data_IF_930434566669
#
_entry.id   IF_930434566669
#
_cell.length_a   1.000
_cell.length_b   1.000
_cell.length_c   1.000
_cell.angle_alpha   90.00
_cell.angle_beta   90.00
_cell.angle_gamma   90.00
#
_symmetry.space_group_name_H-M   'P 1'
#
loop_
_entity.id
_entity.type
_entity.pdbx_description
1 polymer ?
#
# COMPACT_ATOMS: atom_id res chain seq x y z
N UNK A 1 -58.52 -14.80 3.94
CA UNK A 1 -57.36 -15.47 4.66
C UNK A 1 -56.61 -15.40 3.48
N UNK A 2 -55.48 -14.56 3.81
CA UNK A 2 -54.26 -14.44 2.82
C UNK A 2 -52.71 -14.43 3.34
N UNK A 3 -52.40 -15.07 2.69
CA UNK A 3 -50.97 -15.47 2.80
C UNK A 3 -49.72 -14.83 3.88
N UNK A 4 -49.46 -15.27 5.00
CA UNK A 4 -48.19 -15.18 5.24
C UNK A 4 -47.17 -14.47 4.85
N UNK A 5 -46.09 -13.23 5.08
CA UNK A 5 -45.21 -12.89 4.09
C UNK A 5 -43.99 -13.05 5.60
N UNK A 6 -43.26 -14.40 4.57
CA UNK A 6 -41.99 -14.77 5.25
C UNK A 6 -41.32 -13.71 4.76
N UNK A 7 -40.65 -12.90 6.07
CA UNK A 7 -39.30 -11.57 6.00
C UNK A 7 -37.92 -12.69 6.45
N UNK A 8 -37.34 -13.18 5.65
CA UNK A 8 -35.87 -13.43 6.07
C UNK A 8 -34.85 -13.21 4.81
N UNK A 9 -33.82 -12.05 5.06
CA UNK A 9 -32.67 -12.26 4.24
C UNK A 9 -31.90 -11.15 5.54
N UNK A 10 -31.08 -12.90 6.30
CA UNK A 10 -29.90 -11.30 7.19
C UNK A 10 -28.94 -11.04 6.10
N UNK A 11 -28.55 -10.10 5.74
CA UNK A 11 -27.10 -9.56 5.49
C UNK A 11 -26.44 -9.87 6.71
N UNK A 12 -25.64 -10.71 6.82
CA UNK A 12 -24.73 -10.92 7.40
C UNK A 12 -23.37 -10.06 7.07
N UNK A 13 -23.46 -8.53 7.65
CA UNK A 13 -22.36 -8.06 7.68
C UNK A 13 -20.62 -8.73 8.62
N UNK A 14 -20.17 -8.40 7.33
CA UNK A 14 -18.72 -8.76 7.20
C UNK A 14 -17.48 -7.92 8.11
N UNK A 15 -17.46 -7.95 9.25
CA UNK A 15 -16.44 -6.82 9.60
C UNK A 15 -15.00 -6.82 9.11
N UNK A 16 -14.03 -5.62 8.50
CA UNK A 16 -13.06 -5.41 7.91
C UNK A 16 -12.17 -6.06 8.95
N UNK A 17 -10.99 -7.07 8.66
CA UNK A 17 -9.84 -7.33 9.60
C UNK A 17 -8.90 -6.25 9.13
N UNK A 18 -9.46 -5.02 9.64
CA UNK A 18 -7.88 -3.58 9.59
C UNK A 18 -7.89 -3.47 11.10
N UNK A 19 -7.17 -4.14 12.12
CA UNK A 19 -6.39 -3.74 13.21
C UNK A 19 -5.98 -4.81 13.88
N UNK A 20 -4.45 -4.98 13.89
CA UNK A 20 -3.19 -5.24 14.66
C UNK A 20 -1.86 -5.39 14.78
N UNK A 21 -1.64 -3.40 14.60
CA UNK A 21 -0.40 -3.24 14.70
C UNK A 21 -0.38 -2.29 15.74
N UNK A 22 -0.99 -1.50 16.63
CA UNK A 22 -0.42 -0.89 17.77
C UNK A 22 -1.08 -0.93 19.09
N UNK A 23 -0.90 -1.95 19.48
CA UNK A 23 -0.96 -2.25 20.69
C UNK A 23 -0.69 -3.02 21.91
N UNK A 24 0.97 -2.83 21.47
CA UNK A 24 1.29 -3.84 22.59
C UNK A 24 2.78 -3.10 22.51
N UNK A 25 2.98 -1.51 23.53
CA UNK A 25 3.68 -1.38 24.30
C UNK A 25 2.97 -0.35 25.04
N UNK A 26 3.89 -0.67 26.36
CA UNK A 26 2.80 -0.29 27.71
C UNK A 26 2.35 -1.19 28.73
N UNK A 27 2.54 -2.13 28.98
CA UNK A 27 2.35 -2.64 30.16
C UNK A 27 3.25 -3.93 30.98
N UNK A 28 3.98 -3.25 31.97
CA UNK A 28 4.24 -4.01 32.87
C UNK A 28 5.78 -3.68 33.18
N UNK A 29 5.57 -2.37 34.02
CA UNK A 29 6.54 -1.73 35.54
C UNK A 29 5.49 -2.11 36.61
N UNK A 30 6.25 -2.70 37.33
CA UNK A 30 6.24 -3.16 38.68
C UNK A 30 5.66 -5.25 39.28
N UNK A 31 7.08 -5.52 39.08
CA UNK A 31 7.23 -6.18 40.28
C UNK A 31 9.01 -6.80 40.50
N UNK A 32 9.39 -6.78 41.38
CA UNK A 32 11.04 -6.68 41.61
C UNK A 32 10.57 -8.09 42.15
N UNK A 33 11.85 -8.90 41.52
CA UNK A 33 12.24 -10.22 42.14
C UNK A 33 13.08 -10.73 40.93
N UNK A 34 14.50 -11.23 41.64
CA UNK A 34 15.40 -12.30 41.14
C UNK A 34 15.65 -12.95 39.41
N UNK A 35 16.65 -12.84 38.84
CA UNK A 35 17.31 -13.68 38.45
C UNK A 35 17.09 -13.45 36.64
N UNK A 36 17.60 -12.58 35.71
CA UNK A 36 17.46 -12.99 34.77
C UNK A 36 19.08 -13.59 34.13
N UNK A 37 19.05 -14.75 33.52
CA UNK A 37 20.31 -14.90 32.48
C UNK A 37 19.78 -13.86 31.71
N UNK A 38 20.69 -13.10 30.63
CA UNK A 38 20.26 -12.51 29.51
C UNK A 38 20.37 -13.36 28.80
N UNK A 39 19.45 -13.94 28.22
CA UNK A 39 18.72 -14.68 26.93
C UNK A 39 19.13 -13.39 25.66
N UNK A 40 20.55 -13.57 25.02
CA UNK A 40 21.15 -12.85 23.83
C UNK A 40 20.34 -13.40 22.92
N UNK A 41 19.43 -12.17 22.48
CA UNK A 41 17.99 -12.63 21.34
C UNK A 41 19.31 -12.32 20.21
N UNK A 42 19.09 -13.02 19.48
CA UNK A 42 19.47 -12.75 18.17
C UNK A 42 19.64 -12.07 17.31
N UNK A 43 20.64 -10.85 17.13
CA UNK A 43 19.92 -9.76 16.54
C UNK A 43 20.14 -10.20 14.78
N UNK A 44 18.97 -10.23 14.56
CA UNK A 44 18.36 -10.27 12.94
C UNK A 44 19.49 -9.27 12.47
N UNK A 45 20.16 -9.89 11.62
CA UNK A 45 21.03 -9.19 10.64
C UNK A 45 20.57 -8.49 9.72
N UNK A 46 19.80 -7.25 9.35
CA UNK A 46 19.60 -6.75 8.08
C UNK A 46 20.47 -7.11 6.94
N UNK A 47 19.81 -8.39 6.04
CA UNK A 47 20.61 -8.76 4.73
C UNK A 47 20.41 -7.34 3.94
N UNK A 48 21.50 -7.77 3.86
CA UNK A 48 21.94 -6.78 2.95
C UNK A 48 21.50 -6.63 1.36
N UNK A 49 20.40 -5.49 0.82
CA UNK A 49 20.01 -5.75 -0.23
C UNK A 49 20.82 -5.76 -1.47
N UNK A 50 20.68 -6.60 -2.92
CA UNK A 50 21.62 -6.61 -3.95
C UNK A 50 21.26 -5.46 -4.67
N UNK A 51 22.60 -4.40 -5.22
CA UNK A 51 22.28 -3.55 -6.16
C UNK A 51 21.31 -3.79 -7.11
N UNK A 52 21.69 -5.20 -7.46
CA UNK A 52 20.72 -5.49 -8.69
C UNK A 52 18.72 -4.87 -9.02
N UNK A 53 18.51 -5.63 -7.09
CA UNK A 53 17.52 -5.24 -6.53
C UNK A 53 17.02 -3.90 -6.70
N UNK A 54 17.77 -3.33 -6.26
CA UNK A 54 17.98 -1.92 -5.96
C UNK A 54 17.82 -1.10 -7.72
N UNK A 55 18.44 -1.32 -8.34
CA UNK A 55 18.46 -0.72 -10.04
C UNK A 55 17.27 -1.03 -10.56
N UNK A 56 16.73 -2.10 -10.41
CA UNK A 56 15.42 -2.73 -10.86
C UNK A 56 13.86 -1.57 -10.18
N UNK A 57 14.16 -2.04 -8.51
CA UNK A 57 13.33 -0.48 -7.80
C UNK A 57 13.19 0.70 -8.04
N UNK A 58 14.13 1.26 -8.65
CA UNK A 58 14.47 2.26 -9.28
C UNK A 58 14.19 2.69 -10.62
N UNK A 59 13.76 1.58 -11.41
CA UNK A 59 13.29 1.35 -13.04
C UNK A 59 11.76 1.61 -12.94
N UNK A 60 11.31 0.70 -11.90
CA UNK A 60 9.99 0.02 -11.65
C UNK A 60 9.18 1.32 -11.27
N UNK A 61 10.07 2.49 -10.00
CA UNK A 61 9.41 3.67 -9.50
C UNK A 61 9.34 4.54 -10.53
N UNK A 62 10.68 4.74 -11.15
CA UNK A 62 10.44 6.07 -12.41
C UNK A 62 9.17 5.58 -13.19
N UNK A 63 8.90 4.48 -13.80
CA UNK A 63 7.87 3.48 -14.35
C UNK A 63 6.53 4.58 -13.91
N UNK A 64 6.59 4.01 -13.23
CA UNK A 64 5.07 4.10 -12.12
C UNK A 64 4.91 5.53 -11.92
N UNK A 65 5.75 6.19 -11.88
CA UNK A 65 5.81 7.68 -11.68
C UNK A 65 5.71 8.82 -13.61
N UNK A 66 6.14 7.85 -14.23
CA UNK A 66 5.56 8.47 -15.46
C UNK A 66 4.22 8.03 -15.60
N UNK A 67 3.82 6.49 -15.49
CA UNK A 67 2.37 6.61 -15.75
C UNK A 67 1.48 7.15 -15.10
N UNK A 68 1.61 8.05 -13.65
CA UNK A 68 0.68 8.62 -12.46
C UNK A 68 1.26 10.09 -13.06
N UNK A 69 1.74 10.43 -14.23
CA UNK A 69 1.91 11.51 -14.18
C UNK A 69 1.41 12.02 -16.32
N UNK A 70 1.14 10.78 -15.99
CA UNK A 70 0.51 10.99 -17.69
C UNK A 70 -1.21 11.81 -17.80
N UNK A 71 -1.06 13.14 -18.33
CA UNK A 71 -2.28 13.88 -18.44
C UNK A 71 -3.12 13.09 -19.67
N UNK A 72 -2.66 12.44 -20.08
CA UNK A 72 -4.04 11.69 -21.29
C UNK A 72 -4.39 10.65 -20.77
N UNK A 73 -4.29 10.16 -19.79
CA UNK A 73 -4.92 9.09 -18.97
C UNK A 73 -6.19 9.46 -17.94
N UNK A 74 -7.00 9.56 -18.27
CA UNK A 74 -7.89 10.19 -17.80
C UNK A 74 -8.49 9.16 -16.03
N UNK A 75 -7.68 8.15 -15.62
CA UNK A 75 -7.92 7.77 -14.31
C UNK A 75 -6.83 8.33 -13.43
N UNK A 76 -5.57 8.82 -14.50
CA UNK A 76 -4.99 9.79 -13.42
C UNK A 76 -5.19 11.38 -13.64
N UNK A 77 -5.84 12.19 -14.44
CA UNK A 77 -6.75 13.06 -13.85
C UNK A 77 -7.60 13.39 -13.08
N UNK A 78 -8.28 12.32 -12.89
CA UNK A 78 -9.11 11.91 -11.60
C UNK A 78 -8.64 11.44 -10.27
N UNK A 79 -7.67 10.71 -9.93
CA UNK A 79 -6.83 10.08 -8.83
C UNK A 79 -6.21 12.16 -8.42
N UNK A 80 -5.79 12.92 -9.30
CA UNK A 80 -4.99 14.01 -8.90
C UNK A 80 -6.28 15.30 -8.86
N UNK A 81 -7.34 14.56 -9.24
CA UNK A 81 -8.20 15.81 -8.92
C UNK A 81 -9.06 15.44 -7.38
N UNK A 82 -9.21 14.29 -7.41
CA UNK A 82 -9.33 13.80 -5.43
C UNK A 82 -8.61 14.02 -4.80
N UNK A 83 -6.99 14.17 -5.03
CA UNK A 83 -5.88 14.16 -4.19
C UNK A 83 -5.53 15.74 -4.06
N UNK A 84 -6.07 17.00 -4.99
CA UNK A 84 -6.39 18.10 -4.77
C UNK A 84 -7.38 18.53 -3.67
N UNK A 85 -8.42 18.31 -4.23
CA UNK A 85 -9.42 18.35 -3.45
C UNK A 85 -10.04 17.90 -1.51
N UNK A 86 -9.01 16.70 -1.67
CA UNK A 86 -8.37 16.40 -0.24
C UNK A 86 -7.75 17.36 0.37
N UNK A 87 -6.79 18.22 -0.50
CA UNK A 87 -6.02 19.24 0.22
C UNK A 87 -6.45 20.91 0.81
N UNK A 88 -7.34 20.78 -0.41
CA UNK A 88 -8.30 21.72 -0.06
C UNK A 88 -9.21 21.84 1.26
N UNK A 89 -9.99 20.66 1.32
CA UNK A 89 -10.82 20.30 2.19
C UNK A 89 -10.42 19.79 3.43
N UNK A 90 -8.95 19.47 3.87
CA UNK A 90 -8.53 18.81 4.65
C UNK A 90 -7.83 19.79 5.77
N UNK A 91 -8.70 20.00 6.93
CA UNK A 91 -7.82 21.04 7.98
C UNK A 91 -6.02 20.74 8.63
N UNK A 92 -5.92 19.59 7.71
CA UNK A 92 -4.20 19.25 8.24
C UNK A 92 -3.89 20.22 6.87
N UNK A 93 -2.53 20.62 6.74
CA UNK A 93 -1.86 21.49 5.63
C UNK A 93 -0.59 20.38 5.43
N UNK A 94 -0.62 19.37 6.18
CA UNK A 94 0.86 18.36 6.02
C UNK A 94 0.18 18.07 4.14
N UNK A 95 0.86 18.35 3.29
CA UNK A 95 1.07 17.74 1.77
C UNK A 95 0.84 16.06 1.89
N UNK A 96 0.33 15.25 1.40
CA UNK A 96 0.23 13.82 1.08
C UNK A 96 1.74 13.11 0.95
N UNK A 97 2.43 12.89 2.64
CA UNK A 97 3.53 12.21 2.13
C UNK A 97 3.55 11.34 1.01
N UNK A 98 5.05 10.70 0.66
CA UNK A 98 4.95 9.96 -0.56
C UNK A 98 4.27 8.41 0.24
N UNK A 99 3.48 8.15 -1.21
CA UNK A 99 2.71 6.94 -0.77
C UNK A 99 3.59 5.52 -1.15
N UNK A 100 3.89 4.98 0.12
CA UNK A 100 4.38 2.89 0.10
C UNK A 100 3.39 2.51 -0.49
N UNK A 101 4.03 1.72 -1.33
CA UNK A 101 2.84 0.56 -2.85
C UNK A 101 3.72 -0.51 -2.27
N UNK A 102 3.42 -1.57 -2.50
CA UNK A 102 3.84 -3.10 -2.55
C UNK A 102 3.05 -3.69 -3.85
N UNK A 103 4.06 -4.12 -4.90
CA UNK A 103 3.94 -4.59 -5.79
C UNK A 103 4.37 -5.93 -5.75
N UNK A 104 3.71 -6.74 -6.39
CA UNK A 104 4.24 -8.06 -7.09
C UNK A 104 4.03 -8.32 -8.49
N UNK A 105 5.05 -8.64 -9.04
CA UNK A 105 5.59 -8.24 -10.57
C UNK A 105 5.96 -10.11 -11.09
N UNK A 106 4.94 -11.10 -11.81
CA UNK A 106 5.50 -11.47 -12.64
C UNK A 106 6.73 -11.61 -13.44
N UNK A 107 7.00 -13.02 -13.78
CA UNK A 107 8.56 -13.09 -14.46
C UNK A 107 8.18 -12.31 -16.01
N UNK A 108 6.98 -11.86 -16.47
CA UNK A 108 6.95 -11.36 -17.91
C UNK A 108 6.56 -9.68 -17.60
N UNK A 109 7.30 -9.24 -16.42
CA UNK A 109 7.09 -7.71 -15.93
C UNK A 109 5.86 -7.14 -15.72
N UNK A 110 4.59 -8.23 -15.66
CA UNK A 110 2.93 -7.63 -15.17
C UNK A 110 2.93 -7.85 -13.87
N UNK A 111 2.24 -6.52 -13.42
CA UNK A 111 1.95 -6.08 -11.84
C UNK A 111 0.26 -7.38 -11.70
N UNK A 112 0.42 -8.47 -10.97
CA UNK A 112 -0.47 -9.02 -10.37
C UNK A 112 -1.17 -9.23 -9.25
N UNK A 113 -0.22 -8.14 -8.42
CA UNK A 113 -1.33 -7.75 -7.16
C UNK A 113 -0.15 -6.09 -6.57
N UNK A 114 -1.10 -5.31 -6.38
CA UNK A 114 -0.72 -4.43 -5.56
C UNK A 114 -1.26 -4.07 -4.08
N UNK A 115 -0.44 -3.31 -3.60
CA UNK A 115 -1.08 -3.10 -2.13
C UNK A 115 -0.58 -1.49 -1.74
N UNK A 116 -1.35 -0.88 -1.53
CA UNK A 116 -1.09 0.13 -0.60
C UNK A 116 -2.00 0.73 0.49
N UNK A 117 -2.04 1.88 1.35
CA UNK A 117 -2.65 2.42 2.28
C UNK A 117 -3.41 3.11 1.66
N UNK A 118 -5.10 2.89 1.85
CA UNK A 118 -6.39 3.51 1.08
C UNK A 118 -5.94 5.08 1.23
N UNK A 119 -5.83 5.43 0.17
CA UNK A 119 -6.29 7.10 0.03
C UNK A 119 -7.03 7.38 0.67
N UNK A 120 -7.91 6.94 1.27
CA UNK A 120 -9.23 7.40 2.23
C UNK A 120 -10.63 7.79 1.06
N UNK A 121 -10.23 7.19 -0.09
CA UNK A 121 -11.64 7.65 -1.35
C UNK A 121 -11.41 6.27 -2.06
N UNK A 122 -12.66 5.89 -2.48
CA UNK A 122 -12.31 4.43 -3.24
C UNK A 122 -12.80 4.43 -4.49
N UNK A 123 -13.35 5.33 -5.13
CA UNK A 123 -12.58 6.01 -6.71
C UNK A 123 -11.41 6.18 -6.57
N UNK A 124 -10.48 6.63 -5.86
CA UNK A 124 -8.70 6.99 -5.88
C UNK A 124 -8.34 5.79 -5.97
N UNK A 125 -8.41 5.34 -4.79
CA UNK A 125 -7.86 4.05 -4.52
C UNK A 125 -7.97 2.43 -5.86
N UNK A 126 -9.39 2.55 -6.59
CA UNK A 126 -9.14 2.09 -7.64
C UNK A 126 -8.92 2.19 -8.81
N UNK A 127 -8.84 3.84 -8.89
CA UNK A 127 -8.19 4.51 -10.22
C UNK A 127 -6.41 4.44 -10.21
N UNK A 128 -6.04 4.53 -9.10
CA UNK A 128 -4.38 4.20 -8.31
C UNK A 128 -4.25 2.77 -8.93
N UNK A 129 -5.04 1.77 -8.22
CA UNK A 129 -4.78 0.56 -8.81
C UNK A 129 -4.82 -0.18 -9.90
N UNK A 130 -6.16 0.90 -11.15
CA UNK A 130 -5.72 0.52 -12.37
C UNK A 130 -4.48 1.33 -13.23
N UNK A 131 -4.24 2.17 -12.57
CA UNK A 131 -3.19 3.49 -13.63
C UNK A 131 -1.49 1.83 -13.21
N UNK A 132 -1.80 1.26 -12.04
CA UNK A 132 -0.51 0.41 -11.78
C UNK A 132 -0.44 -1.11 -12.27
N UNK A 133 -1.49 -1.00 -13.05
CA UNK A 133 -1.66 -3.19 -13.22
C UNK A 133 -1.96 -2.43 -14.59
N UNK A 134 -2.33 -1.47 -15.64
CA UNK A 134 -2.49 -1.15 -16.86
C UNK A 134 -1.65 -1.98 -17.99
N UNK A 135 -0.20 -1.69 -17.45
CA UNK A 135 0.77 -2.21 -18.54
C UNK A 135 1.74 -2.75 -17.50
N UNK A 136 3.13 -3.69 -18.28
CA UNK A 136 3.62 -4.31 -17.70
C UNK A 136 4.61 -3.00 -17.85
N UNK A 137 5.84 -3.81 -16.54
CA UNK A 137 6.76 -2.88 -16.19
C UNK A 137 7.80 -3.79 -17.73
N UNK A 138 8.77 -2.30 -17.79
CA UNK A 138 9.27 -2.39 -19.35
C UNK A 138 10.63 -3.56 -19.03
N UNK A 139 10.70 -4.09 -17.87
CA UNK A 139 11.65 -5.15 -17.80
C UNK A 139 11.21 -6.05 -16.74
N UNK A 140 11.50 -7.61 -16.80
CA UNK A 140 11.40 -8.38 -15.80
C UNK A 140 11.90 -8.59 -14.34
N UNK A 141 11.60 -8.53 -13.14
CA UNK A 141 11.91 -8.61 -11.88
C UNK A 141 12.62 -9.47 -12.15
N UNK A 142 14.56 -9.35 -11.46
CA UNK A 142 15.45 -10.04 -11.66
C UNK A 142 15.11 -11.32 -10.81
N UNK A 143 15.49 -12.75 -11.60
CA UNK A 143 14.87 -14.31 -10.75
C UNK A 143 15.03 -14.08 -8.90
N UNK A 144 16.31 -13.71 -8.34
CA UNK A 144 16.46 -13.65 -7.00
C UNK A 144 15.45 -12.93 -6.33
N UNK A 145 14.65 -11.68 -6.85
CA UNK A 145 14.42 -10.64 -6.13
C UNK A 145 13.02 -11.01 -5.14
N UNK A 146 13.22 -10.63 -3.67
CA UNK A 146 12.31 -10.85 -2.98
C UNK A 146 11.01 -9.79 -3.26
N UNK A 147 9.91 -10.44 -3.51
CA UNK A 147 8.48 -9.84 -3.65
C UNK A 147 7.64 -10.02 -2.29
N UNK A 148 6.97 -9.24 -2.24
CA UNK A 148 6.51 -7.68 -2.75
C UNK A 148 7.81 -7.27 -2.87
N UNK A 149 8.00 -6.04 -3.59
CA UNK A 149 9.02 -5.22 -3.28
C UNK A 149 8.21 -4.04 -3.32
N UNK A 150 8.48 -2.78 -1.86
CA UNK A 150 8.20 -1.66 -1.21
C UNK A 150 8.58 -0.83 -2.41
N UNK A 151 7.93 0.05 -2.96
CA UNK A 151 8.65 1.42 -3.53
C UNK A 151 7.48 2.58 -2.70
N UNK A 152 8.64 4.09 -2.77
CA UNK A 152 7.76 5.05 -2.42
C UNK A 152 7.14 5.62 -3.83
N UNK A 153 6.05 5.73 -3.90
CA UNK A 153 5.93 6.48 -5.05
C UNK A 153 5.37 8.50 -4.89
N UNK A 154 5.30 9.27 -5.44
CA UNK A 154 4.81 10.51 -5.46
C UNK A 154 3.76 11.02 -5.97
N UNK A 155 2.91 11.60 -5.72
CA UNK A 155 1.95 11.75 -6.06
C UNK A 155 1.47 13.10 -6.25
N UNK A 156 2.12 13.74 -7.11
CA UNK A 156 2.53 15.23 -7.26
C UNK A 156 1.45 15.78 -8.11
N UNK A 157 1.15 16.84 -7.70
CA UNK A 157 0.06 17.93 -8.25
C UNK A 157 0.92 18.51 -9.57
N UNK A 158 0.03 18.34 -10.68
CA UNK A 158 0.77 20.02 -11.51
C UNK A 158 0.22 20.81 -10.85
N UNK A 159 1.04 21.72 -10.88
CA UNK A 159 1.04 23.47 -10.21
C UNK A 159 0.33 24.10 -11.58
#
# INVERSE_FOLDING_TARGET
>A
MRSTRATSHDVTRRPGVIARWRRLRAMLQGLLGLGLIAAQAPSVQAQAVPQHWIGYAQLASNQFQAWLSDPDNEAVVRLHEKMQDRLLNSRSSTPPGPLVVRVWVAADGKVYRVEFASLGDAQADADLHRILTAQPLSAPPPRDMRQPMALRLNLEFPT
#
